data_IF_197000967541
#
_entry.id   IF_197000967541
#
_cell.length_a   1.000
_cell.length_b   1.000
_cell.length_c   1.000
_cell.angle_alpha   90.00
_cell.angle_beta   90.00
_cell.angle_gamma   90.00
#
_symmetry.space_group_name_H-M   'P 1'
#
loop_
_entity.id
_entity.type
_entity.pdbx_description
1 polymer ?
#
# COMPACT_ATOMS: atom_id res chain seq x y z
N UNK A 1 17.20 -17.60 38.76
CA UNK A 1 17.50 -17.32 37.45
C UNK A 1 16.28 -17.14 36.83
N UNK A 2 15.84 -16.04 36.06
CA UNK A 2 14.40 -16.13 35.06
C UNK A 2 15.07 -16.55 33.38
N UNK A 3 14.58 -17.17 33.43
CA UNK A 3 15.46 -17.80 31.80
C UNK A 3 14.26 -16.56 30.84
N UNK A 4 14.94 -16.00 30.78
CA UNK A 4 14.64 -14.75 29.69
C UNK A 4 13.90 -15.68 28.74
N UNK A 5 12.84 -15.76 28.24
CA UNK A 5 11.99 -16.74 27.37
C UNK A 5 12.49 -15.95 25.62
N UNK A 6 12.75 -16.68 25.03
CA UNK A 6 13.18 -16.15 23.99
C UNK A 6 12.02 -15.41 23.30
N UNK A 7 12.23 -14.29 22.25
CA UNK A 7 10.96 -13.34 21.83
C UNK A 7 10.93 -13.90 20.66
N UNK A 8 9.94 -14.18 20.15
CA UNK A 8 10.05 -14.82 18.96
C UNK A 8 9.80 -13.43 17.60
N UNK A 9 11.37 -13.77 16.62
CA UNK A 9 11.20 -12.81 15.86
C UNK A 9 11.01 -13.24 14.71
N UNK A 10 10.59 -12.49 13.55
CA UNK A 10 10.17 -13.36 12.26
C UNK A 10 10.66 -11.97 11.31
N UNK A 11 10.94 -12.77 10.09
CA UNK A 11 10.66 -11.43 9.31
C UNK A 11 9.86 -10.92 8.68
N UNK A 12 8.26 -11.84 8.71
CA UNK A 12 7.12 -11.08 8.14
C UNK A 12 6.18 -12.34 8.80
N UNK A 13 4.89 -11.86 9.32
CA UNK A 13 3.74 -12.38 9.47
C UNK A 13 2.76 -12.42 8.81
N UNK A 14 2.35 -13.48 8.37
CA UNK A 14 1.24 -13.95 7.44
C UNK A 14 0.07 -14.16 7.96
N UNK A 15 -1.24 -13.61 8.33
CA UNK A 15 -2.52 -14.28 8.29
C UNK A 15 -3.47 -14.59 7.26
N UNK A 16 -3.84 -15.81 6.99
CA UNK A 16 -4.49 -16.19 6.18
C UNK A 16 -5.25 -16.61 6.55
N UNK A 17 -7.46 -16.75 6.44
CA UNK A 17 -8.30 -17.11 7.17
C UNK A 17 -9.25 -17.38 6.01
N UNK A 18 -10.01 -18.25 6.24
CA UNK A 18 -11.24 -19.11 5.32
C UNK A 18 -12.21 -17.74 5.31
N UNK A 19 -12.63 -17.62 4.44
CA UNK A 19 -14.11 -15.73 4.54
C UNK A 19 -14.87 -16.74 5.40
N UNK A 20 -15.37 -17.74 5.52
CA UNK A 20 -16.39 -17.81 6.58
C UNK A 20 -15.69 -17.47 7.89
N UNK A 21 -15.04 -17.77 8.69
CA UNK A 21 -14.32 -17.45 9.54
C UNK A 21 -13.81 -16.00 9.92
N UNK A 22 -13.39 -15.11 8.81
CA UNK A 22 -13.27 -13.69 8.80
C UNK A 22 -14.69 -13.41 8.97
N UNK A 23 -15.66 -13.89 8.14
CA UNK A 23 -16.95 -13.16 8.39
C UNK A 23 -17.76 -13.21 10.06
N UNK A 24 -17.27 -14.20 10.43
CA UNK A 24 -18.00 -14.83 11.95
C UNK A 24 -17.19 -14.50 12.75
N UNK A 25 -16.32 -13.24 12.34
CA UNK A 25 -14.81 -12.76 13.39
C UNK A 25 -14.12 -13.85 14.47
N UNK A 26 -14.25 -15.47 13.81
CA UNK A 26 -13.52 -16.18 14.57
C UNK A 26 -12.23 -16.03 14.36
N UNK A 27 -11.45 -16.04 13.53
CA UNK A 27 -10.10 -15.87 12.83
C UNK A 27 -9.70 -14.92 13.52
N UNK A 28 -10.45 -13.39 13.95
CA UNK A 28 -9.85 -12.23 14.89
C UNK A 28 -9.33 -12.40 15.94
N UNK A 29 -10.98 -13.62 16.61
CA UNK A 29 -10.67 -14.02 18.49
C UNK A 29 -9.74 -14.64 18.36
N UNK A 30 -9.51 -15.71 17.69
CA UNK A 30 -8.26 -16.95 17.96
C UNK A 30 -7.05 -16.05 17.71
N UNK A 31 -6.37 -15.28 16.87
CA UNK A 31 -5.76 -14.02 16.59
C UNK A 31 -5.32 -13.39 18.28
N UNK A 32 -6.54 -12.64 18.50
CA UNK A 32 -6.21 -12.47 19.75
C UNK A 32 -5.93 -13.00 20.26
N UNK A 33 -6.38 -13.98 20.86
CA UNK A 33 -6.59 -14.67 22.32
C UNK A 33 -4.66 -15.77 21.97
N UNK A 34 -4.14 -16.06 20.69
CA UNK A 34 -2.75 -16.66 20.71
C UNK A 34 -1.74 -15.12 21.09
N UNK A 35 -1.73 -13.68 20.87
CA UNK A 35 -1.48 -13.13 20.49
C UNK A 35 -1.25 -12.14 22.15
N UNK A 36 -2.65 -12.18 22.71
CA UNK A 36 -2.60 -11.69 23.98
C UNK A 36 -1.71 -12.97 24.74
N UNK A 37 -1.55 -14.23 24.40
CA UNK A 37 -0.75 -15.22 25.74
C UNK A 37 0.60 -14.72 25.45
N UNK A 38 0.76 -13.96 24.31
CA UNK A 38 2.72 -13.99 24.25
C UNK A 38 2.86 -12.91 25.69
N UNK A 39 3.92 -13.23 26.00
CA UNK A 39 4.19 -11.99 27.08
C UNK A 39 5.17 -11.28 26.50
N UNK A 40 5.30 -11.02 25.58
CA UNK A 40 6.16 -9.86 24.38
C UNK A 40 5.37 -9.46 23.61
N UNK A 41 5.92 -8.29 22.74
CA UNK A 41 5.17 -8.00 21.45
C UNK A 41 5.57 -8.56 20.53
N UNK A 42 5.27 -9.01 19.31
CA UNK A 42 5.40 -9.70 18.24
C UNK A 42 6.80 -8.84 17.63
N UNK A 43 7.68 -9.37 16.96
CA UNK A 43 9.13 -8.89 16.27
C UNK A 43 9.14 -9.23 15.12
N UNK A 44 7.85 -8.73 14.11
CA UNK A 44 7.94 -8.97 12.34
C UNK A 44 8.32 -7.83 11.71
N UNK A 45 9.20 -7.56 10.95
CA UNK A 45 9.04 -6.41 10.19
C UNK A 45 8.30 -6.61 8.80
N UNK A 46 7.24 -7.12 9.35
CA UNK A 46 6.50 -6.92 7.94
C UNK A 46 4.80 -8.12 9.24
N UNK A 47 4.17 -7.03 8.50
CA UNK A 47 2.44 -7.67 9.06
C UNK A 47 1.72 -7.73 7.32
N UNK A 48 1.24 -8.84 7.15
CA UNK A 48 -0.02 -9.10 6.05
C UNK A 48 -0.83 -9.89 6.79
N UNK A 49 -2.25 -9.14 6.24
CA UNK A 49 -4.16 -10.01 6.78
C UNK A 49 -4.71 -9.67 5.78
N UNK A 50 -5.72 -10.82 6.01
CA UNK A 50 -6.72 -11.49 4.88
C UNK A 50 -8.12 -10.49 5.61
N UNK A 51 -9.02 -10.37 5.25
CA UNK A 51 -10.57 -9.63 5.78
C UNK A 51 -10.75 -8.71 6.39
N UNK A 52 -11.51 -8.38 6.92
CA UNK A 52 -11.94 -6.89 7.72
C UNK A 52 -10.92 -5.96 7.87
N UNK A 53 -10.54 -4.92 7.41
CA UNK A 53 -9.42 -3.78 7.74
C UNK A 53 -9.45 -3.58 9.29
N UNK A 54 -10.88 -3.25 9.45
CA UNK A 54 -11.03 -2.89 11.11
C UNK A 54 -10.43 -3.98 11.88
N UNK A 55 -10.49 -5.24 11.42
CA UNK A 55 -10.41 -6.49 12.67
C UNK A 55 -8.24 -6.66 12.09
N UNK A 56 -7.89 -6.32 11.34
CA UNK A 56 -6.38 -6.41 10.72
C UNK A 56 -5.89 -5.57 11.69
N UNK A 57 -6.26 -3.80 11.79
CA UNK A 57 -5.92 -3.07 12.25
C UNK A 57 -6.19 -2.92 14.00
N UNK A 58 -7.10 -4.25 14.55
CA UNK A 58 -6.95 -3.56 15.96
C UNK A 58 -5.37 -5.35 16.31
N UNK A 59 -5.31 -5.48 15.65
CA UNK A 59 -4.11 -6.51 16.17
C UNK A 59 -2.72 -5.63 15.68
N UNK A 60 -2.81 -4.60 15.41
CA UNK A 60 -1.35 -3.31 14.95
C UNK A 60 -0.67 -3.56 16.78
N UNK A 61 -1.18 -3.49 18.00
CA UNK A 61 -1.17 -3.27 19.51
C UNK A 61 -0.40 -4.55 20.07
N UNK A 62 0.07 -5.12 18.88
CA UNK A 62 0.79 -6.62 19.79
C UNK A 62 1.80 -6.54 18.75
N UNK A 63 2.01 -5.60 17.65
CA UNK A 63 3.33 -5.74 17.57
C UNK A 63 4.23 -4.45 17.83
N UNK A 64 5.94 -4.93 17.59
CA UNK A 64 6.78 -3.80 18.16
C UNK A 64 6.74 -2.84 17.29
N UNK A 65 6.50 -1.60 17.42
CA UNK A 65 6.20 -0.30 16.80
C UNK A 65 7.85 -0.01 16.42
N UNK A 66 9.23 -0.37 16.96
CA UNK A 66 10.30 -0.41 16.54
C UNK A 66 10.61 -1.27 15.56
N UNK A 67 10.24 -2.24 15.27
CA UNK A 67 10.34 -3.61 14.02
C UNK A 67 9.50 -3.41 13.16
N UNK A 68 8.30 -3.50 13.41
CA UNK A 68 7.23 -3.01 12.09
C UNK A 68 7.46 -2.33 11.27
N UNK A 69 7.81 -2.20 10.02
CA UNK A 69 7.92 -1.21 8.96
C UNK A 69 7.13 -1.68 7.59
N UNK A 70 6.43 -2.30 7.66
CA UNK A 70 5.52 -2.66 6.81
C UNK A 70 4.09 -3.22 7.04
N UNK A 71 3.18 -2.36 6.27
CA UNK A 71 1.80 -3.15 6.53
C UNK A 71 1.18 -3.52 5.20
N UNK A 72 0.81 -5.12 4.62
CA UNK A 72 -0.33 -5.11 3.64
C UNK A 72 -1.68 -5.95 4.44
N UNK A 73 -2.81 -5.03 3.37
CA UNK A 73 -3.98 -5.31 3.78
C UNK A 73 -5.03 -5.90 2.78
N UNK A 74 -5.35 -7.11 2.78
CA UNK A 74 -6.41 -7.32 1.97
C UNK A 74 -7.94 -7.48 2.16
N UNK A 75 -8.67 -5.90 1.90
CA UNK A 75 -10.03 -6.31 2.06
C UNK A 75 -10.84 -7.14 1.17
N UNK A 76 -11.76 -8.09 2.47
CA UNK A 76 -12.57 -8.59 1.13
C UNK A 76 -13.85 -8.27 1.45
N UNK A 77 -14.49 -7.01 2.05
CA UNK A 77 -15.98 -6.90 2.44
C UNK A 77 -16.00 -5.47 1.75
N UNK A 78 -17.13 -4.79 1.76
CA UNK A 78 -17.40 -3.54 1.75
C UNK A 78 -16.83 -2.60 2.68
N UNK A 79 -16.08 -1.73 2.86
CA UNK A 79 -15.56 -0.95 3.64
C UNK A 79 -16.78 -0.02 4.38
N UNK A 80 -16.48 -0.71 5.45
CA UNK A 80 -17.70 0.22 6.71
C UNK A 80 -16.54 1.68 6.81
N UNK A 81 -17.57 2.97 7.13
CA UNK A 81 -16.80 3.87 7.15
C UNK A 81 -15.51 4.17 7.96
N UNK A 82 -14.32 4.32 7.31
CA UNK A 82 -12.87 4.13 7.49
C UNK A 82 -12.39 5.21 8.11
N UNK A 83 -13.38 6.39 8.51
CA UNK A 83 -12.27 7.15 9.04
C UNK A 83 -12.00 7.56 10.53
N UNK A 84 -12.77 7.04 11.57
CA UNK A 84 -13.04 6.70 12.50
C UNK A 84 -11.54 5.62 12.77
N UNK A 85 -11.69 4.70 12.24
CA UNK A 85 -10.39 3.97 12.42
C UNK A 85 -9.26 4.65 11.93
N UNK A 86 -9.00 5.35 10.98
CA UNK A 86 -7.87 6.40 10.99
C UNK A 86 -7.66 6.94 11.87
N UNK A 87 -8.67 7.63 12.43
CA UNK A 87 -8.08 8.49 13.65
C UNK A 87 -7.48 8.00 14.76
N UNK A 88 -7.96 6.23 14.79
CA UNK A 88 -7.21 5.88 16.07
C UNK A 88 -5.72 5.08 15.33
N UNK A 89 -6.02 4.90 14.18
CA UNK A 89 -4.42 4.36 13.94
C UNK A 89 -3.54 5.39 14.14
N UNK A 90 -3.57 6.47 13.93
CA UNK A 90 -2.46 7.78 13.95
C UNK A 90 -2.32 7.66 15.32
N UNK A 91 -2.99 7.37 15.91
CA UNK A 91 -2.31 7.93 18.08
C UNK A 91 -1.83 6.15 18.23
N UNK A 92 -1.75 5.15 17.35
CA UNK A 92 -0.65 4.17 17.09
C UNK A 92 0.56 3.65 16.98
N UNK A 93 1.94 3.96 17.79
CA UNK A 93 3.16 3.77 17.53
C UNK A 93 3.62 3.04 16.21
N UNK A 94 2.61 1.68 16.66
CA UNK A 94 2.93 0.73 15.12
C UNK A 94 2.70 1.62 13.89
N UNK A 95 1.34 2.18 13.88
CA UNK A 95 1.14 3.02 12.61
C UNK A 95 1.96 4.01 12.13
N UNK A 96 2.32 4.80 12.96
CA UNK A 96 3.37 6.13 12.63
C UNK A 96 5.11 5.24 12.35
N UNK A 97 5.46 4.28 12.63
CA UNK A 97 6.54 3.95 12.49
C UNK A 97 6.32 3.19 11.02
N UNK A 98 5.17 2.88 10.09
CA UNK A 98 5.69 2.13 9.23
C UNK A 98 6.04 2.75 7.89
N UNK A 99 7.25 2.11 7.26
CA UNK A 99 7.53 2.94 6.07
C UNK A 99 6.60 2.60 4.80
N UNK A 100 5.77 1.45 4.47
CA UNK A 100 5.41 0.83 3.80
C UNK A 100 3.73 0.46 3.71
N UNK A 101 2.83 1.09 3.38
CA UNK A 101 1.71 0.55 3.19
C UNK A 101 1.25 0.40 1.80
N UNK A 102 0.70 -0.75 2.08
CA UNK A 102 -0.08 -1.46 1.06
C UNK A 102 -1.47 -1.81 1.16
N UNK A 103 -2.52 -1.48 0.63
CA UNK A 103 -3.77 -1.77 0.89
C UNK A 103 -4.66 -2.07 -0.44
N UNK A 104 -5.42 -3.21 -0.58
CA UNK A 104 -6.12 -3.53 -1.58
C UNK A 104 -7.47 -4.33 -1.13
N UNK A 105 -8.21 -3.05 -1.66
CA UNK A 105 -9.43 -2.84 -1.46
C UNK A 105 -10.39 -3.46 -2.78
N UNK A 106 -11.36 -4.82 -2.63
CA UNK A 106 -11.93 -5.42 -3.45
C UNK A 106 -12.48 -3.98 -4.29
N UNK A 107 -13.18 -2.91 -3.60
CA UNK A 107 -13.89 -1.64 -3.99
C UNK A 107 -13.41 -0.48 -4.70
N UNK A 108 -13.69 0.59 -3.32
CA UNK A 108 -13.45 1.48 -4.09
C UNK A 108 -12.49 1.67 -2.83
N UNK A 109 -11.31 1.93 -3.12
CA UNK A 109 -10.28 2.73 -1.87
C UNK A 109 -10.66 4.41 -1.02
N UNK A 110 -10.73 3.77 0.30
CA UNK A 110 -11.56 4.90 0.76
C UNK A 110 -10.43 5.77 1.41
N UNK A 111 -9.16 5.81 1.22
CA UNK A 111 -8.06 6.47 1.32
C UNK A 111 -8.16 7.83 0.12
N UNK A 112 -8.24 8.07 -0.53
CA UNK A 112 -8.21 8.75 -1.46
C UNK A 112 -9.80 10.10 -1.30
N UNK A 113 -10.13 9.88 -0.21
CA UNK A 113 -10.90 10.75 0.88
C UNK A 113 -10.39 11.55 2.10
N UNK A 114 -9.02 10.97 2.25
CA UNK A 114 -8.42 11.62 3.39
C UNK A 114 -7.60 12.88 3.30
N UNK A 115 -6.75 13.49 3.90
CA UNK A 115 -5.81 14.17 3.64
C UNK A 115 -4.64 13.59 3.51
N UNK A 116 -4.06 13.92 2.63
CA UNK A 116 -2.35 13.51 2.28
C UNK A 116 -1.08 13.79 3.52
N UNK A 117 -1.41 14.65 3.85
CA UNK A 117 -0.95 14.76 5.69
C UNK A 117 -0.56 13.29 6.40
N UNK A 118 -1.90 12.99 6.36
CA UNK A 118 -1.50 11.53 6.98
C UNK A 118 -0.66 10.27 5.83
N UNK A 119 -0.12 10.76 5.35
CA UNK A 119 0.43 9.86 4.16
C UNK A 119 1.32 10.39 3.70
N UNK A 120 2.01 11.31 4.21
CA UNK A 120 3.34 12.02 3.23
C UNK A 120 4.80 11.14 4.28
N UNK A 121 4.31 9.90 5.25
CA UNK A 121 5.83 9.90 6.26
C UNK A 121 5.58 8.54 5.61
N UNK A 122 5.20 7.69 4.12
CA UNK A 122 5.55 6.66 3.64
C UNK A 122 6.40 6.66 2.56
N UNK A 123 7.00 6.27 2.49
CA UNK A 123 8.18 5.74 1.70
C UNK A 123 7.69 4.52 0.25
N UNK A 124 6.55 3.76 0.41
CA UNK A 124 6.30 2.96 -0.67
C UNK A 124 4.43 2.73 -0.01
N UNK A 125 3.72 3.42 -0.97
CA UNK A 125 2.38 3.22 -0.57
C UNK A 125 1.76 1.92 -1.73
N UNK A 126 0.61 1.50 -1.18
CA UNK A 126 0.49 0.50 -2.62
C UNK A 126 -1.31 0.67 -2.38
N UNK A 127 -1.73 0.76 -3.71
CA UNK A 127 -2.99 1.02 -4.14
C UNK A 127 -4.12 -0.03 -4.97
N UNK A 128 -4.32 -1.26 -4.90
CA UNK A 128 -4.37 -2.54 -5.93
C UNK A 128 -5.70 -2.59 -5.88
N UNK A 129 -6.32 -1.82 -5.92
CA UNK A 129 -7.86 -1.81 -5.88
C UNK A 129 -7.97 -1.45 -7.51
N UNK A 130 -9.08 -2.15 -8.53
CA UNK A 130 -8.83 -1.82 -9.90
C UNK A 130 -9.88 -1.09 -10.39
N UNK A 131 -9.41 -0.18 -10.59
CA UNK A 131 -9.89 1.05 -11.54
C UNK A 131 -10.24 1.02 -12.71
N UNK A 132 -11.54 0.56 -13.13
CA UNK A 132 -11.59 -0.11 -14.55
C UNK A 132 -11.77 1.23 -15.15
N UNK A 133 -12.18 2.41 -15.14
CA UNK A 133 -12.38 3.71 -16.30
C UNK A 133 -12.18 4.78 -14.84
N UNK A 134 -11.30 6.15 -15.33
CA UNK A 134 -11.23 6.75 -15.31
C UNK A 134 -12.56 7.64 -14.09
N UNK A 135 -13.83 7.47 -14.49
CA UNK A 135 -14.87 7.70 -13.93
C UNK A 135 -15.60 7.14 -12.60
N UNK A 136 -14.69 5.78 -12.81
CA UNK A 136 -14.70 4.87 -11.33
C UNK A 136 -14.20 5.42 -9.91
N UNK A 137 -13.10 6.19 -10.20
CA UNK A 137 -12.23 6.74 -9.46
C UNK A 137 -11.69 8.35 -9.44
N UNK A 138 -11.74 9.21 -10.13
CA UNK A 138 -11.37 10.62 -10.38
C UNK A 138 -10.59 10.99 -9.41
N UNK A 139 -11.14 10.83 -8.25
CA UNK A 139 -10.69 11.30 -6.90
C UNK A 139 -9.01 10.56 -6.74
N UNK A 140 -8.94 9.47 -7.27
CA UNK A 140 -7.84 9.11 -6.74
C UNK A 140 -6.26 9.50 -7.85
N UNK A 141 -7.14 10.19 -8.68
CA UNK A 141 -5.82 10.22 -9.45
C UNK A 141 -5.06 11.92 -9.17
N UNK A 142 -6.26 12.50 -8.38
CA UNK A 142 -5.68 13.81 -7.62
C UNK A 142 -5.12 13.76 -6.56
N UNK A 143 -5.42 12.73 -5.41
CA UNK A 143 -4.96 12.24 -4.31
C UNK A 143 -3.57 11.99 -4.61
N UNK A 144 -3.05 10.59 -6.17
CA UNK A 144 -1.68 10.53 -5.91
C UNK A 144 -0.93 11.66 -6.65
N UNK A 145 -1.35 12.52 -7.34
CA UNK A 145 -0.52 13.98 -7.69
C UNK A 145 -0.16 14.87 -6.66
N UNK A 146 -1.56 14.62 -5.54
CA UNK A 146 -1.33 15.60 -4.26
C UNK A 146 -0.10 15.16 -3.45
N UNK A 147 -0.22 14.01 -3.12
CA UNK A 147 0.76 12.84 -2.36
C UNK A 147 2.32 13.42 -2.99
N UNK A 148 2.42 13.07 -4.37
CA UNK A 148 3.75 13.05 -4.84
C UNK A 148 4.30 14.58 -4.68
N UNK A 149 3.51 15.62 -4.88
CA UNK A 149 3.76 16.98 -4.79
C UNK A 149 4.13 17.15 -3.30
N UNK A 150 3.51 16.78 -2.61
CA UNK A 150 3.26 17.55 -1.17
C UNK A 150 4.56 16.31 -0.33
N UNK A 151 4.62 15.21 -0.53
CA UNK A 151 6.12 13.65 0.71
C UNK A 151 7.10 14.01 -0.54
N UNK A 152 7.64 14.44 0.90
CA UNK A 152 9.86 14.34 0.83
C UNK A 152 10.07 13.18 0.75
N UNK A 153 9.22 12.10 1.25
CA UNK A 153 9.52 10.47 1.14
C UNK A 153 9.04 9.35 0.58
N UNK A 154 8.28 9.91 -0.47
CA UNK A 154 7.43 8.93 -0.99
C UNK A 154 8.56 8.03 -2.27
N UNK A 155 8.73 6.94 -2.29
CA UNK A 155 9.84 6.78 -3.04
C UNK A 155 9.19 5.69 -4.52
N UNK A 156 7.77 5.31 -4.19
CA UNK A 156 7.00 4.46 -4.71
C UNK A 156 6.12 4.24 -4.86
N UNK A 157 4.90 4.31 -5.56
CA UNK A 157 3.47 4.02 -5.58
C UNK A 157 3.01 3.37 -6.54
N UNK A 158 1.95 1.93 -6.30
CA UNK A 158 1.44 0.75 -7.19
C UNK A 158 -0.01 1.39 -6.82
N UNK A 159 -0.44 1.10 -8.01
CA UNK A 159 -1.76 0.93 -8.49
C UNK A 159 -2.36 -0.07 -9.76
N UNK A 160 -3.35 -0.05 -9.51
CA UNK A 160 -4.23 -0.74 -10.14
C UNK A 160 -5.10 -0.29 -11.09
N UNK A 161 -4.92 -0.18 -12.42
CA UNK A 161 -5.74 0.60 -13.44
C UNK A 161 -5.78 -0.36 -14.92
N UNK A 162 -7.37 -0.83 -14.92
CA UNK A 162 -7.60 -1.48 -16.44
C UNK A 162 -7.92 -0.32 -17.18
N UNK A 163 -6.96 0.19 -17.38
CA UNK A 163 -7.11 1.60 -18.07
C UNK A 163 -5.86 1.50 -19.42
N UNK A 164 -6.17 1.90 -20.15
CA UNK A 164 -4.68 2.07 -21.21
C UNK A 164 -3.67 3.08 -20.38
N UNK A 165 -2.60 2.73 -20.30
CA UNK A 165 -1.54 3.64 -19.81
C UNK A 165 -1.60 5.20 -20.46
N UNK A 166 -1.56 5.23 -21.40
CA UNK A 166 -1.85 6.47 -22.03
C UNK A 166 -2.74 7.55 -21.23
N UNK A 167 -3.95 6.87 -21.35
CA UNK A 167 -5.42 7.72 -20.38
C UNK A 167 -4.63 7.75 -18.75
N UNK A 168 -4.29 6.69 -18.22
CA UNK A 168 -3.82 6.96 -16.92
C UNK A 168 -2.52 8.27 -16.59
N UNK A 169 -1.54 8.42 -17.81
CA UNK A 169 -0.57 9.25 -17.97
C UNK A 169 -1.40 10.52 -18.04
N UNK A 170 -2.10 11.35 -19.46
CA UNK A 170 -2.42 11.63 -19.42
C UNK A 170 -3.76 12.83 -18.41
N UNK A 171 -4.51 11.90 -17.51
CA UNK A 171 -5.13 11.82 -16.25
C UNK A 171 -4.42 12.35 -14.99
N UNK A 172 -3.40 11.68 -15.00
CA UNK A 172 -2.50 11.74 -13.31
C UNK A 172 -1.72 13.06 -13.80
N UNK A 173 -1.10 13.53 -14.62
CA UNK A 173 -0.33 15.16 -14.66
C UNK A 173 -1.11 15.44 -16.10
N UNK A 174 -1.01 16.02 -16.66
CA UNK A 174 -0.88 16.70 -17.96
C UNK A 174 0.50 17.19 -18.38
N UNK A 175 1.64 17.26 -17.27
CA UNK A 175 2.91 17.89 -17.38
C UNK A 175 3.66 17.12 -17.95
N UNK A 176 3.34 15.54 -17.56
CA UNK A 176 4.31 14.18 -17.72
C UNK A 176 5.09 14.26 -19.24
N UNK A 177 6.21 14.30 -19.05
CA UNK A 177 6.96 13.88 -20.78
C UNK A 177 6.64 12.74 -20.50
N UNK A 178 6.25 12.61 -21.60
CA UNK A 178 6.08 11.12 -22.19
C UNK A 178 7.18 10.29 -23.64
N UNK A 179 8.08 9.65 -23.34
CA UNK A 179 8.76 9.35 -24.43
C UNK A 179 7.75 7.69 -24.59
N UNK A 180 7.36 7.81 -25.76
CA UNK A 180 6.44 6.48 -26.61
C UNK A 180 7.34 6.18 -27.18
N UNK A 181 7.95 4.86 -26.74
CA UNK A 181 8.20 3.99 -27.86
C UNK A 181 7.10 3.13 -29.07
N UNK A 182 7.17 3.27 -29.73
CA UNK A 182 6.56 3.01 -31.31
C UNK A 182 5.71 1.66 -31.09
N UNK A 183 6.23 0.78 -30.32
CA UNK A 183 5.80 -0.54 -29.73
C UNK A 183 5.40 -0.74 -28.53
N UNK A 184 5.50 0.16 -27.91
CA UNK A 184 4.92 -0.37 -26.52
C UNK A 184 4.39 1.25 -25.57
N UNK A 185 3.37 1.37 -24.78
CA UNK A 185 3.07 2.05 -24.25
C UNK A 185 3.66 2.09 -22.69
N UNK A 186 5.17 1.98 -22.78
CA UNK A 186 5.64 1.45 -21.21
C UNK A 186 6.01 2.06 -20.66
N UNK A 187 6.29 3.54 -20.87
CA UNK A 187 7.38 4.44 -19.57
C UNK A 187 6.44 5.84 -19.74
N UNK A 188 7.05 6.92 -18.95
CA UNK A 188 6.58 8.17 -19.05
C UNK A 188 7.11 8.88 -17.77
N UNK A 189 7.68 10.10 -18.23
CA UNK A 189 8.67 11.04 -16.53
C UNK A 189 7.61 11.88 -16.09
N UNK A 190 7.89 11.63 -14.73
CA UNK A 190 6.87 12.67 -13.77
C UNK A 190 8.12 13.64 -13.49
N UNK A 191 7.77 15.15 -13.72
CA UNK A 191 8.93 15.75 -12.72
C UNK A 191 8.30 16.57 -11.79
N UNK A 192 8.27 16.88 -11.05
CA UNK A 192 7.60 17.97 -9.87
C UNK A 192 9.07 18.88 -9.62
N UNK A 193 8.91 19.89 -9.10
CA UNK A 193 9.67 20.51 -7.80
C UNK A 193 11.14 19.86 -7.24
N UNK A 194 10.49 19.22 -6.79
CA UNK A 194 11.33 18.24 -5.98
C UNK A 194 11.72 17.03 -6.35
N UNK A 195 11.92 16.52 -6.96
CA UNK A 195 11.58 15.00 -7.60
C UNK A 195 11.80 14.80 -8.82
N UNK A 196 11.92 13.70 -9.70
CA UNK A 196 11.74 12.80 -10.63
C UNK A 196 10.97 11.60 -10.74
N UNK A 197 10.39 11.37 -11.15
CA UNK A 197 9.70 10.14 -11.28
C UNK A 197 9.30 9.17 -12.56
N UNK A 198 9.87 7.95 -12.53
CA UNK A 198 9.50 7.10 -13.57
C UNK A 198 7.91 6.71 -13.78
N UNK A 199 7.22 6.54 -14.75
CA UNK A 199 5.97 5.99 -14.16
C UNK A 199 5.74 4.93 -15.42
N UNK A 200 5.47 3.53 -14.89
CA UNK A 200 5.50 2.08 -16.35
C UNK A 200 4.72 1.59 -15.27
N UNK A 201 4.67 0.45 -16.37
CA UNK A 201 3.57 -1.03 -15.73
C UNK A 201 4.32 -1.86 -15.73
N UNK A 202 3.86 -3.09 -14.44
CA UNK A 202 4.19 -4.82 -13.93
C UNK A 202 4.59 -5.23 -14.80
N UNK A 203 5.74 -6.13 -15.06
CA UNK A 203 6.20 -7.04 -16.00
C UNK A 203 5.16 -7.96 -16.35
N UNK A 204 4.48 -8.63 -15.24
CA UNK A 204 3.92 -9.48 -14.82
C UNK A 204 2.24 -9.05 -14.28
N UNK A 205 2.20 -7.86 -14.62
CA UNK A 205 0.63 -7.78 -14.39
C UNK A 205 0.36 -6.17 -15.28
N UNK A 206 0.18 -6.21 -16.41
CA UNK A 206 0.01 -5.08 -17.39
C UNK A 206 -0.92 -4.19 -16.64
N UNK A 207 -2.02 -4.39 -15.65
CA UNK A 207 -2.60 -3.56 -14.63
C UNK A 207 -1.96 -2.69 -13.61
N UNK A 208 -1.11 -2.93 -13.56
CA UNK A 208 -1.06 -2.96 -11.97
C UNK A 208 0.84 -0.95 -12.57
N UNK A 209 0.23 -0.19 -11.95
CA UNK A 209 0.74 0.72 -12.65
C UNK A 209 2.21 0.69 -11.03
N UNK A 210 3.49 1.10 -12.05
CA UNK A 210 4.45 1.42 -11.11
C UNK A 210 4.53 3.28 -11.43
N UNK A 211 4.79 3.99 -9.81
CA UNK A 211 5.37 5.01 -10.14
C UNK A 211 6.45 5.04 -9.19
N UNK A 212 7.87 5.56 -9.32
CA UNK A 212 9.02 5.23 -8.88
C UNK A 212 9.49 6.55 -9.29
N UNK A 213 10.36 7.28 -7.89
CA UNK A 213 11.24 8.19 -7.40
C UNK A 213 12.73 7.83 -8.48
N UNK A 214 13.63 8.56 -8.99
CA UNK A 214 14.09 8.13 -9.82
C UNK A 214 15.87 8.57 -8.57
N UNK A 215 16.03 8.00 -7.81
CA UNK A 215 17.07 8.23 -6.69
C UNK A 215 18.32 7.42 -7.20
N UNK A 216 18.92 7.58 -8.61
CA UNK A 216 19.71 6.31 -9.06
C UNK A 216 19.69 4.91 -9.08
N UNK A 217 18.37 4.89 -8.59
CA UNK A 217 18.35 3.22 -8.56
C UNK A 217 18.68 2.44 -9.76
N UNK A 218 18.79 1.42 -10.18
CA UNK A 218 18.72 0.36 -11.22
C UNK A 218 17.66 0.08 -10.88
N UNK A 219 16.50 0.26 -12.10
CA UNK A 219 15.10 -0.06 -12.20
C UNK A 219 14.47 -1.33 -12.47
N UNK A 220 15.57 -2.39 -11.75
CA UNK A 220 14.71 -3.54 -11.58
C UNK A 220 13.18 -4.28 -12.93
N UNK A 221 12.14 -4.96 -12.05
CA UNK A 221 11.16 -5.52 -13.46
C UNK A 221 10.48 -4.43 -13.71
N UNK A 222 11.20 -3.19 -14.05
CA UNK A 222 10.36 -2.18 -15.23
C UNK A 222 10.84 -2.28 -16.28
N UNK A 223 10.07 -3.13 -17.37
CA UNK A 223 10.33 -3.11 -18.43
C UNK A 223 10.52 -1.88 -19.58
N UNK A 224 11.30 -1.26 -19.93
CA UNK A 224 11.65 -1.28 -20.85
C UNK A 224 11.18 -2.34 -22.12
N UNK A 225 10.31 -2.33 -22.50
CA UNK A 225 10.22 -3.62 -23.47
C UNK A 225 10.50 -3.79 -24.50
N UNK A 226 11.42 -4.67 -24.11
CA UNK A 226 12.53 -5.49 -25.26
C UNK A 226 11.67 -6.76 -25.99
N UNK A 227 10.87 -6.37 -27.29
CA UNK A 227 10.53 -7.72 -28.05
C UNK A 227 10.14 -8.66 -27.89
N UNK A 228 8.58 -8.88 -28.01
CA UNK A 228 7.87 -9.64 -28.35
C UNK A 228 6.35 -9.36 -29.07
#
# INVERSE_FOLDING_TARGET
>A
MLFSRSELKLKGLSINAADASIVNGTALRNMENLFSSMDHQIHAKQFCSFGSLKDQLSLLPYFNPEVLQRLFVYERHESEPFLETLRDLVKLDQWNNLTTLSLNFRYRNPFVFYPVEHFVKYEEIGLNDLIRTINDSPEIFAWIRELIVTSPNIDKITAGFDISFREVCEFLDPDIEIEWDEGHNGFAYWRTPNSTFAIGRHDEDLRQLIIMKENGINWGPLRVLDDL
#
